data_IF_610366729225
#
_entry.id   IF_610366729225
#
_cell.length_a   1.000
_cell.length_b   1.000
_cell.length_c   1.000
_cell.angle_alpha   90.00
_cell.angle_beta   90.00
_cell.angle_gamma   90.00
#
_symmetry.space_group_name_H-M   'P 1'
#
loop_
_entity.id
_entity.type
_entity.pdbx_description
1 polymer ?
#
# COMPACT_ATOMS: atom_id res chain seq x y z
N UNK A 1 -15.08 54.09 20.01
CA UNK A 1 -13.88 53.46 20.17
C UNK A 1 -12.86 53.40 21.14
N UNK A 2 -12.60 51.62 21.45
CA UNK A 2 -11.99 50.93 20.48
C UNK A 2 -13.14 49.76 21.43
N UNK A 3 -13.47 48.47 21.14
CA UNK A 3 -13.70 47.27 20.51
C UNK A 3 -12.41 46.29 20.41
N UNK A 4 -11.72 45.94 21.77
CA UNK A 4 -10.70 45.07 21.49
C UNK A 4 -11.32 43.36 21.84
N UNK A 5 -10.99 43.30 19.99
CA UNK A 5 -11.21 42.28 19.19
C UNK A 5 -9.89 41.63 19.27
N UNK A 6 -9.43 40.92 20.44
CA UNK A 6 -8.26 39.89 20.56
C UNK A 6 -8.89 38.57 19.77
N UNK A 7 -8.44 37.55 18.57
CA UNK A 7 -8.57 36.40 18.11
C UNK A 7 -8.48 35.29 19.45
N UNK A 8 -9.32 34.21 19.60
CA UNK A 8 -8.71 33.56 20.12
C UNK A 8 -7.14 32.35 19.63
N UNK A 9 -6.36 32.50 20.91
CA UNK A 9 -5.02 32.40 20.82
C UNK A 9 -5.33 30.54 19.91
N UNK A 10 -5.21 30.38 18.87
CA UNK A 10 -4.87 29.18 18.02
C UNK A 10 -4.26 28.22 18.95
N UNK A 11 -5.08 26.78 19.08
CA UNK A 11 -4.60 26.09 20.10
C UNK A 11 -3.16 25.17 18.92
N UNK A 12 -2.15 25.31 19.13
CA UNK A 12 -1.13 24.30 18.57
C UNK A 12 -1.89 23.09 18.58
N UNK A 13 -1.98 22.23 17.55
CA UNK A 13 -2.33 21.22 17.29
C UNK A 13 -1.39 20.09 17.88
N UNK A 14 -1.45 19.51 19.20
CA UNK A 14 -1.08 18.99 20.03
C UNK A 14 -0.32 17.91 18.80
N UNK A 15 0.81 17.93 18.61
CA UNK A 15 1.81 16.68 17.74
C UNK A 15 1.09 15.30 18.86
N UNK A 16 0.50 14.35 18.19
CA UNK A 16 0.02 13.12 19.13
C UNK A 16 1.00 12.95 18.45
N UNK A 17 2.22 12.68 19.41
CA UNK A 17 3.55 11.57 19.30
C UNK A 17 3.02 9.86 19.33
N UNK A 18 3.13 9.67 18.32
CA UNK A 18 2.71 8.24 17.99
C UNK A 18 3.68 7.14 19.05
N UNK A 19 2.90 6.86 19.87
CA UNK A 19 3.92 6.16 21.13
C UNK A 19 3.97 4.96 19.98
N UNK A 20 5.12 4.65 19.53
CA UNK A 20 5.88 3.46 18.75
C UNK A 20 5.56 2.00 19.46
N UNK A 21 5.64 2.65 21.02
CA UNK A 21 5.55 1.42 21.35
C UNK A 21 4.25 1.07 21.89
N UNK A 22 3.29 1.68 21.47
CA UNK A 22 1.78 1.56 21.34
C UNK A 22 1.40 0.48 20.32
N UNK A 23 2.26 0.52 19.07
CA UNK A 23 2.23 0.31 17.21
C UNK A 23 2.51 -1.02 17.78
N UNK A 24 3.65 -1.32 18.73
CA UNK A 24 4.59 -2.40 18.89
C UNK A 24 4.21 -3.10 20.70
N UNK A 25 2.89 -3.77 20.01
CA UNK A 25 2.00 -4.37 21.06
C UNK A 25 3.42 -5.22 22.05
N UNK A 26 3.25 -5.52 23.18
CA UNK A 26 3.96 -5.48 24.38
C UNK A 26 3.94 -7.26 23.99
N UNK A 27 4.80 -7.68 23.13
CA UNK A 27 5.09 -9.22 23.15
C UNK A 27 6.80 -9.50 22.67
N UNK A 28 7.60 -9.00 23.31
CA UNK A 28 9.14 -9.42 22.76
C UNK A 28 9.30 -10.66 22.47
N UNK A 29 8.07 -11.53 21.92
CA UNK A 29 8.59 -13.03 21.63
C UNK A 29 9.10 -12.33 20.04
N UNK A 30 10.50 -12.84 19.83
CA UNK A 30 10.89 -12.56 18.38
C UNK A 30 9.95 -13.41 17.35
N UNK A 31 9.43 -14.28 17.88
CA UNK A 31 9.17 -14.98 16.91
C UNK A 31 7.04 -14.97 16.47
N UNK A 32 7.02 -14.33 17.45
CA UNK A 32 5.57 -13.33 16.93
C UNK A 32 5.74 -11.93 15.93
N UNK A 33 6.57 -11.21 16.26
CA UNK A 33 7.42 -10.20 15.51
C UNK A 33 7.72 -10.34 14.16
N UNK A 34 8.72 -11.82 13.89
CA UNK A 34 9.00 -12.47 12.61
C UNK A 34 7.69 -13.04 11.99
N UNK A 35 6.63 -13.71 12.71
CA UNK A 35 5.62 -14.19 11.28
C UNK A 35 4.61 -12.97 11.44
N UNK A 36 4.51 -12.08 11.94
CA UNK A 36 4.15 -10.56 11.55
C UNK A 36 4.83 -9.89 10.20
N UNK A 37 6.17 -10.22 10.36
CA UNK A 37 6.96 -9.87 9.80
C UNK A 37 6.66 -10.63 8.32
N UNK A 38 6.53 -11.84 7.95
CA UNK A 38 6.31 -12.98 6.66
C UNK A 38 5.20 -12.51 6.76
N UNK A 39 3.96 -11.89 7.07
CA UNK A 39 2.78 -11.96 6.95
C UNK A 39 2.67 -10.57 5.89
N UNK A 40 3.26 -9.86 6.55
CA UNK A 40 3.38 -8.21 6.04
C UNK A 40 4.04 -8.71 4.10
N UNK A 41 5.43 -9.44 4.75
CA UNK A 41 6.20 -9.19 3.12
C UNK A 41 5.13 -10.20 2.73
N UNK A 42 4.29 -10.72 2.38
CA UNK A 42 3.29 -12.23 1.83
C UNK A 42 2.28 -11.13 1.32
N UNK A 43 1.81 -10.04 2.25
CA UNK A 43 0.63 -9.42 2.08
C UNK A 43 1.21 -8.34 0.77
N UNK A 44 2.53 -7.78 1.14
CA UNK A 44 3.73 -7.06 0.08
C UNK A 44 3.94 -7.44 -1.25
N UNK A 45 3.56 -8.74 -1.54
CA UNK A 45 4.16 -9.81 -2.40
C UNK A 45 2.69 -10.07 -3.45
N UNK A 46 1.58 -9.52 -2.99
CA UNK A 46 0.60 -9.96 -3.80
C UNK A 46 -0.08 -8.28 -3.89
N UNK A 47 -0.08 -8.17 -5.35
CA UNK A 47 -0.98 -7.17 -5.80
C UNK A 47 -1.71 -7.29 -6.89
N UNK A 48 -2.95 -6.95 -5.82
CA UNK A 48 -4.66 -6.93 -6.12
C UNK A 48 -4.95 -5.59 -6.64
N UNK A 49 -5.57 -5.58 -7.94
CA UNK A 49 -6.07 -4.22 -8.52
C UNK A 49 -7.16 -3.96 -9.12
N UNK A 50 -8.41 -3.56 -9.16
CA UNK A 50 -9.83 -3.75 -9.59
C UNK A 50 -9.85 -2.29 -10.02
N UNK A 51 -10.47 -2.27 -11.11
CA UNK A 51 -11.07 -1.12 -11.99
C UNK A 51 -12.54 -1.54 -11.82
N UNK A 52 -13.56 -1.00 -11.53
CA UNK A 52 -15.14 -0.99 -11.73
C UNK A 52 -15.68 0.12 -12.27
N UNK A 53 -16.97 -0.34 -12.82
CA UNK A 53 -17.72 0.91 -13.28
C UNK A 53 -18.83 1.43 -11.72
N UNK A 54 -18.89 2.57 -11.41
CA UNK A 54 -19.60 3.19 -10.43
C UNK A 54 -20.88 3.34 -10.69
N UNK A 55 -22.19 2.45 -10.41
CA UNK A 55 -22.91 2.43 -10.34
C UNK A 55 -23.27 1.14 -11.64
N UNK A 56 -22.53 0.52 -11.79
CA UNK A 56 -22.82 -0.74 -12.55
C UNK A 56 -22.88 -1.83 -12.07
N UNK A 57 -23.19 -3.38 -12.68
CA UNK A 57 -23.26 -4.33 -11.70
C UNK A 57 -21.50 -4.65 -10.96
N UNK A 58 -21.97 -5.50 -9.52
CA UNK A 58 -20.85 -5.72 -9.09
C UNK A 58 -19.84 -6.83 -9.87
N UNK A 59 -20.06 -7.51 -10.91
CA UNK A 59 -19.24 -8.12 -11.78
C UNK A 59 -18.27 -7.41 -13.00
N UNK A 60 -19.28 -6.29 -13.43
CA UNK A 60 -18.51 -5.09 -14.29
C UNK A 60 -16.96 -4.42 -14.10
N UNK A 61 -16.12 -5.30 -13.62
CA UNK A 61 -15.24 -4.96 -13.68
C UNK A 61 -13.78 -5.55 -14.13
N UNK A 62 -12.59 -4.91 -14.33
CA UNK A 62 -11.92 -5.34 -14.91
C UNK A 62 -10.48 -5.41 -13.31
N UNK A 63 -9.99 -7.02 -12.90
CA UNK A 63 -9.19 -7.47 -12.74
C UNK A 63 -7.82 -7.67 -12.42
N UNK A 64 -6.95 -7.35 -12.45
CA UNK A 64 -5.68 -7.94 -12.42
C UNK A 64 -5.07 -8.52 -10.82
N UNK A 65 -4.04 -9.72 -10.86
CA UNK A 65 -3.29 -10.73 -9.58
C UNK A 65 -2.17 -10.37 -10.11
N UNK A 66 -1.53 -9.97 -9.19
CA UNK A 66 -0.13 -10.50 -9.28
C UNK A 66 0.54 -11.23 -8.12
N UNK A 67 1.41 -12.77 -8.50
CA UNK A 67 1.91 -12.90 -7.43
C UNK A 67 3.56 -12.23 -7.49
N UNK A 68 4.19 -11.52 -7.06
CA UNK A 68 5.35 -10.45 -7.30
C UNK A 68 6.25 -11.84 -6.95
N UNK A 69 6.01 -13.24 -6.17
CA UNK A 69 7.18 -14.21 -6.10
C UNK A 69 7.47 -14.90 -7.06
N UNK A 70 6.39 -15.35 -7.87
CA UNK A 70 6.46 -16.43 -8.91
C UNK A 70 6.01 -15.68 -10.05
N UNK A 71 5.93 -14.56 -10.36
CA UNK A 71 5.65 -13.41 -11.49
C UNK A 71 4.33 -14.20 -12.17
N UNK A 72 3.62 -15.16 -11.58
CA UNK A 72 2.42 -14.95 -11.92
C UNK A 72 1.20 -13.92 -11.99
N UNK A 73 0.95 -14.19 -13.18
CA UNK A 73 -0.96 -12.81 -13.05
C UNK A 73 -2.01 -13.95 -13.47
N UNK A 74 -2.72 -13.27 -12.93
CA UNK A 74 -4.35 -13.60 -13.36
C UNK A 74 -4.79 -12.43 -13.82
N UNK A 75 -5.39 -12.14 -15.14
CA UNK A 75 -6.66 -11.23 -15.28
C UNK A 75 -8.07 -11.11 -15.19
N UNK A 76 -8.56 -10.52 -15.04
CA UNK A 76 -10.01 -10.98 -15.30
C UNK A 76 -10.92 -9.99 -15.90
N UNK A 77 -11.57 -9.78 -16.98
CA UNK A 77 -11.86 -8.83 -17.85
C UNK A 77 -13.51 -9.15 -18.39
N UNK A 78 -14.18 -8.51 -17.52
CA UNK A 78 -15.95 -8.40 -17.81
C UNK A 78 -15.97 -8.15 -19.62
N UNK A 79 -16.83 -8.92 -20.32
CA UNK A 79 -17.43 -8.77 -21.40
C UNK A 79 -17.27 -7.29 -21.74
N UNK A 80 -18.11 -7.15 -21.08
CA UNK A 80 -18.56 -5.86 -21.98
C UNK A 80 -17.63 -4.47 -21.74
N UNK A 81 -16.32 -4.56 -21.24
CA UNK A 81 -15.22 -3.94 -21.79
C UNK A 81 -14.40 -4.18 -23.19
N UNK A 82 -14.68 -5.53 -23.39
CA UNK A 82 -14.22 -5.71 -24.80
C UNK A 82 -15.44 -5.39 -25.89
N UNK A 83 -16.15 -5.01 -25.76
CA UNK A 83 -17.25 -5.00 -26.47
C UNK A 83 -18.10 -4.24 -26.75
N UNK A 84 -18.04 -2.99 -25.66
CA UNK A 84 -18.28 -1.93 -25.64
C UNK A 84 -17.40 -0.16 -25.59
N UNK A 85 -17.10 0.14 -27.29
CA UNK A 85 -16.36 1.12 -28.10
C UNK A 85 -16.08 2.32 -26.79
N UNK A 86 -16.89 2.82 -26.14
CA UNK A 86 -17.08 4.01 -24.85
C UNK A 86 -16.16 3.26 -23.44
N UNK A 87 -16.51 2.12 -23.38
CA UNK A 87 -15.63 1.79 -22.23
C UNK A 87 -14.22 1.32 -22.64
N UNK A 88 -13.79 0.92 -23.97
CA UNK A 88 -12.56 0.45 -24.11
C UNK A 88 -11.56 1.43 -23.35
N UNK A 89 -11.90 2.51 -23.15
CA UNK A 89 -10.43 3.05 -22.75
C UNK A 89 -10.53 2.67 -20.77
N UNK A 90 -11.22 2.08 -20.47
CA UNK A 90 -10.82 1.25 -19.16
C UNK A 90 -9.95 0.04 -19.06
N UNK A 91 -9.86 0.00 -20.32
CA UNK A 91 -8.49 -0.79 -20.33
C UNK A 91 -7.18 -0.89 -20.15
N UNK A 92 -6.93 0.26 -20.79
CA UNK A 92 -5.45 1.36 -21.15
C UNK A 92 -6.04 1.61 -19.29
N UNK A 93 -6.55 2.87 -18.99
CA UNK A 93 -6.64 3.06 -17.90
C UNK A 93 -6.11 1.94 -16.74
N UNK A 94 -6.85 0.42 -16.82
CA UNK A 94 -6.39 -0.36 -15.46
C UNK A 94 -5.22 -0.68 -15.94
N UNK A 95 -4.51 -0.48 -16.83
CA UNK A 95 -3.13 -1.41 -17.30
C UNK A 95 -2.32 -0.56 -16.67
N UNK A 96 -2.30 1.15 -17.23
CA UNK A 96 -2.05 2.32 -16.40
C UNK A 96 -1.70 2.11 -14.91
N UNK A 97 -3.21 1.67 -14.21
CA UNK A 97 -2.54 1.16 -12.62
C UNK A 97 -1.99 -0.01 -12.13
N UNK A 98 -2.18 -0.84 -13.23
CA UNK A 98 -1.12 -2.27 -12.81
C UNK A 98 0.37 -1.47 -12.90
N UNK A 99 0.97 -0.88 -14.07
CA UNK A 99 2.29 -0.42 -13.94
C UNK A 99 2.26 0.35 -12.73
N UNK A 100 2.04 1.36 -12.65
CA UNK A 100 1.89 2.50 -11.60
C UNK A 100 2.24 1.45 -9.71
N UNK A 101 1.50 0.46 -9.85
CA UNK A 101 1.60 -0.24 -8.72
C UNK A 101 2.88 -1.33 -8.41
N UNK A 102 2.98 -1.90 -9.59
CA UNK A 102 4.36 -2.39 -9.73
C UNK A 102 5.47 -1.34 -9.28
N UNK A 103 5.86 -0.47 -10.05
CA UNK A 103 6.50 0.51 -10.03
C UNK A 103 6.64 1.20 -8.27
N UNK A 104 5.15 0.89 -7.31
CA UNK A 104 5.10 1.71 -6.04
C UNK A 104 6.00 0.43 -5.46
N UNK A 105 5.56 -0.77 -5.87
CA UNK A 105 5.99 -2.15 -5.20
C UNK A 105 7.33 -2.27 -5.09
N UNK A 106 8.30 -2.52 -5.82
CA UNK A 106 9.62 -1.97 -6.07
C UNK A 106 10.29 -1.37 -5.92
N UNK A 107 9.92 -0.10 -5.42
CA UNK A 107 10.44 0.86 -4.75
C UNK A 107 10.20 0.71 -3.05
N UNK A 108 9.30 -0.40 -2.79
CA UNK A 108 8.72 -0.60 -1.37
C UNK A 108 10.06 -1.84 -1.12
N UNK A 109 10.30 -2.35 -2.26
CA UNK A 109 10.76 -3.97 -1.76
C UNK A 109 12.42 -3.37 -1.97
N UNK A 110 13.04 -2.13 -2.32
CA UNK A 110 14.11 -1.44 -2.47
C UNK A 110 14.77 -1.44 -1.18
N UNK A 111 13.37 -0.53 -0.24
CA UNK A 111 13.60 0.19 0.67
C UNK A 111 13.93 -0.64 1.87
N UNK A 112 13.54 -1.85 1.63
CA UNK A 112 13.12 -3.22 2.86
C UNK A 112 14.32 -3.54 2.62
N UNK A 113 15.21 -4.12 1.18
CA UNK A 113 16.70 -4.33 1.01
C UNK A 113 17.34 -3.69 1.50
N UNK A 114 17.27 -2.13 1.62
CA UNK A 114 18.09 -1.81 1.98
C UNK A 114 18.20 -0.91 3.77
N UNK A 115 17.27 -1.43 4.46
CA UNK A 115 16.84 -1.34 5.91
C UNK A 115 17.80 -2.85 6.17
N UNK A 116 16.93 -4.12 5.64
CA UNK A 116 17.69 -5.31 6.14
C UNK A 116 19.11 -4.94 5.96
N UNK A 117 19.71 -4.44 5.24
CA UNK A 117 21.52 -4.47 4.51
C UNK A 117 22.26 -3.40 5.70
N UNK A 118 21.61 -2.41 6.12
CA UNK A 118 21.54 -1.30 7.00
C UNK A 118 21.55 -1.91 8.70
N UNK A 119 20.59 -2.59 8.82
CA UNK A 119 20.57 -3.38 9.95
C UNK A 119 21.15 -4.41 10.27
N UNK A 120 21.90 -5.40 9.40
CA UNK A 120 22.78 -6.18 8.98
C UNK A 120 24.04 -5.62 9.42
N UNK A 121 24.60 -4.57 9.45
CA UNK A 121 25.90 -3.58 9.46
C UNK A 121 25.89 -3.29 10.53
N UNK A 122 25.19 -2.81 11.18
CA UNK A 122 24.59 -2.28 12.67
C UNK A 122 24.99 -4.07 13.71
N UNK A 123 24.23 -4.73 13.73
CA UNK A 123 24.84 -6.12 14.07
C UNK A 123 25.85 -6.75 14.11
N UNK A 124 26.39 -6.69 12.65
CA UNK A 124 27.89 -7.43 12.55
C UNK A 124 29.29 -5.97 13.43
N UNK A 125 28.75 -4.87 13.96
CA UNK A 125 29.55 -3.65 14.14
C UNK A 125 29.49 -4.00 15.80
N UNK A 126 28.07 -4.60 16.19
CA UNK A 126 27.60 -4.67 17.99
C UNK A 126 27.98 -5.91 18.18
N UNK A 127 28.68 -7.51 17.40
CA UNK A 127 29.09 -8.56 17.85
C UNK A 127 30.94 -8.47 17.29
#
# INVERSE_FOLDING_TARGET
>A
MPDGNEPPSGGHPEKKQVDVNALIGEENDPKKVWDEIKKAISNLLCLEITTRLCGGAEDEKIYTKIDLLQADRTNEIHRIFLTDPDLAFLLEFHTDQVELAEQDIQTKLEFLRNLAKTLSAEIKEAT
#
